data_IF_489290096147
#
_entry.id   IF_489290096147
#
_cell.length_a   1.000
_cell.length_b   1.000
_cell.length_c   1.000
_cell.angle_alpha   90.00
_cell.angle_beta   90.00
_cell.angle_gamma   90.00
#
_symmetry.space_group_name_H-M   'P 1'
#
loop_
_entity.id
_entity.type
_entity.pdbx_description
1 polymer ?
#
# COMPACT_ATOMS: atom_id res chain seq x y z
N UNK A 1 -40.23 -30.70 -146.73
CA UNK A 1 -39.32 -30.35 -146.00
C UNK A 1 -39.13 -28.67 -145.20
N UNK A 2 -39.73 -28.84 -143.74
CA UNK A 2 -39.26 -28.03 -142.46
C UNK A 2 -40.70 -27.52 -142.63
N UNK A 3 -41.75 -27.39 -141.11
CA UNK A 3 -40.90 -28.21 -140.16
C UNK A 3 -42.50 -27.64 -139.20
N UNK A 4 -43.11 -29.46 -138.82
CA UNK A 4 -44.39 -29.60 -138.48
C UNK A 4 -43.72 -29.03 -137.25
N UNK A 5 -43.67 -28.00 -136.45
CA UNK A 5 -43.59 -27.75 -135.19
C UNK A 5 -43.80 -26.35 -134.18
N UNK A 6 -45.34 -25.64 -134.80
CA UNK A 6 -44.74 -24.61 -134.32
C UNK A 6 -46.06 -24.34 -133.51
N UNK A 7 -47.42 -24.86 -133.06
CA UNK A 7 -48.74 -24.66 -132.24
C UNK A 7 -48.09 -24.89 -130.89
N UNK A 8 -47.44 -25.98 -130.90
CA UNK A 8 -47.34 -26.71 -129.69
C UNK A 8 -45.83 -26.08 -129.05
N UNK A 9 -45.15 -25.58 -129.52
CA UNK A 9 -43.67 -24.82 -129.47
C UNK A 9 -44.00 -23.34 -128.71
N UNK A 10 -45.06 -22.98 -128.83
CA UNK A 10 -45.41 -21.50 -128.50
C UNK A 10 -46.86 -21.77 -127.35
N UNK A 11 -47.09 -22.75 -127.55
CA UNK A 11 -47.78 -22.71 -125.64
C UNK A 11 -46.63 -23.55 -124.57
N UNK A 12 -45.79 -24.17 -124.98
CA UNK A 12 -45.27 -24.64 -124.24
C UNK A 12 -43.97 -23.67 -123.80
N UNK A 13 -43.66 -22.27 -124.76
CA UNK A 13 -43.18 -21.24 -124.54
C UNK A 13 -43.85 -20.40 -123.46
N UNK A 14 -45.59 -19.95 -123.46
CA UNK A 14 -46.00 -19.56 -122.85
C UNK A 14 -46.22 -20.34 -121.05
N UNK A 15 -46.06 -21.59 -121.10
CA UNK A 15 -46.05 -22.59 -119.53
C UNK A 15 -45.00 -22.41 -119.46
N UNK A 16 -43.64 -22.60 -120.24
CA UNK A 16 -42.01 -21.93 -119.60
C UNK A 16 -42.01 -20.63 -119.10
N UNK A 17 -42.62 -19.57 -119.58
CA UNK A 17 -42.33 -18.19 -119.40
C UNK A 17 -43.11 -18.01 -118.25
N UNK A 18 -44.51 -18.08 -118.06
CA UNK A 18 -45.36 -18.34 -116.71
C UNK A 18 -44.70 -19.21 -115.74
N UNK A 19 -44.16 -20.18 -115.73
CA UNK A 19 -43.49 -21.05 -114.73
C UNK A 19 -42.32 -20.08 -114.52
N UNK A 20 -41.20 -19.76 -115.34
CA UNK A 20 -40.25 -18.33 -115.23
C UNK A 20 -40.26 -17.26 -114.27
N UNK A 21 -41.54 -16.40 -114.29
CA UNK A 21 -42.38 -15.99 -114.01
C UNK A 21 -42.84 -16.20 -112.24
N UNK A 22 -43.09 -17.24 -112.58
CA UNK A 22 -43.59 -18.00 -110.99
C UNK A 22 -42.40 -17.91 -109.74
N UNK A 23 -41.24 -18.56 -110.75
CA UNK A 23 -39.70 -18.82 -110.33
C UNK A 23 -38.96 -17.00 -110.03
N UNK A 24 -39.32 -16.76 -110.17
CA UNK A 24 -38.98 -15.50 -110.13
C UNK A 24 -39.48 -14.41 -108.97
N UNK A 25 -41.12 -14.67 -109.17
CA UNK A 25 -41.72 -14.12 -107.84
C UNK A 25 -41.57 -14.98 -106.73
N UNK A 26 -41.47 -16.39 -106.52
CA UNK A 26 -40.76 -17.18 -105.53
C UNK A 26 -39.48 -17.04 -105.32
N UNK A 27 -38.68 -16.63 -106.16
CA UNK A 27 -37.08 -16.18 -105.62
C UNK A 27 -37.31 -15.07 -105.06
N UNK A 28 -38.08 -13.98 -105.55
CA UNK A 28 -38.45 -12.54 -104.65
C UNK A 28 -38.99 -12.79 -103.49
N UNK A 29 -39.87 -13.54 -102.83
CA UNK A 29 -40.67 -14.00 -102.24
C UNK A 29 -39.57 -14.75 -100.54
N UNK A 30 -38.84 -15.19 -100.88
CA UNK A 30 -37.84 -16.19 -100.31
C UNK A 30 -36.30 -15.14 -100.30
N UNK A 31 -36.32 -14.18 -100.93
CA UNK A 31 -35.17 -12.93 -100.94
C UNK A 31 -35.64 -12.47 -99.74
N UNK A 32 -37.25 -11.63 -99.70
CA UNK A 32 -38.18 -11.08 -98.32
C UNK A 32 -37.78 -11.65 -97.23
N UNK A 33 -38.38 -13.28 -96.87
CA UNK A 33 -38.34 -14.11 -96.44
C UNK A 33 -37.08 -14.38 -95.73
N UNK A 34 -35.94 -14.37 -96.48
CA UNK A 34 -34.49 -14.04 -95.85
C UNK A 34 -34.13 -12.94 -94.87
N UNK A 35 -34.63 -11.91 -95.65
CA UNK A 35 -34.41 -10.53 -95.02
C UNK A 35 -35.40 -10.53 -93.59
N UNK A 36 -36.26 -10.70 -93.55
CA UNK A 36 -37.41 -11.18 -92.22
C UNK A 36 -36.64 -12.27 -91.60
N UNK A 37 -36.21 -13.02 -92.17
CA UNK A 37 -35.55 -14.04 -90.85
C UNK A 37 -34.10 -13.61 -90.10
N UNK A 38 -33.20 -12.99 -91.36
CA UNK A 38 -31.89 -12.34 -90.01
C UNK A 38 -32.33 -11.04 -89.42
N UNK A 39 -33.40 -10.06 -89.99
CA UNK A 39 -33.80 -9.36 -89.06
C UNK A 39 -34.51 -9.66 -87.65
N UNK A 40 -35.47 -10.74 -87.38
CA UNK A 40 -35.79 -11.61 -86.18
C UNK A 40 -34.61 -12.31 -85.66
N UNK A 41 -33.71 -12.68 -86.34
CA UNK A 41 -32.65 -13.31 -85.32
C UNK A 41 -31.60 -12.62 -84.81
N UNK A 42 -31.37 -11.51 -85.71
CA UNK A 42 -30.90 -10.02 -84.76
C UNK A 42 -31.71 -9.28 -83.47
N UNK A 43 -33.05 -9.41 -83.43
CA UNK A 43 -34.09 -8.96 -82.66
C UNK A 43 -34.17 -10.06 -81.24
N UNK A 44 -34.25 -11.30 -81.61
CA UNK A 44 -33.89 -12.49 -80.90
C UNK A 44 -32.69 -12.58 -80.02
N UNK A 45 -31.23 -12.19 -80.81
CA UNK A 45 -30.07 -12.05 -80.13
C UNK A 45 -30.08 -10.60 -79.14
N UNK A 46 -30.81 -9.90 -79.98
CA UNK A 46 -30.60 -8.64 -78.63
C UNK A 46 -31.27 -8.70 -77.37
N UNK A 47 -32.66 -9.25 -77.79
CA UNK A 47 -33.65 -9.73 -76.41
C UNK A 47 -32.80 -10.79 -75.20
N UNK A 48 -31.68 -11.67 -75.91
CA UNK A 48 -31.46 -12.90 -75.29
C UNK A 48 -30.11 -11.82 -74.60
N UNK A 49 -29.53 -11.11 -75.00
CA UNK A 49 -28.24 -9.78 -74.03
C UNK A 49 -28.71 -8.78 -73.01
N UNK A 50 -30.33 -8.39 -73.40
CA UNK A 50 -31.15 -8.01 -72.64
C UNK A 50 -30.89 -8.91 -71.50
N UNK A 51 -31.85 -10.34 -71.63
CA UNK A 51 -32.37 -10.95 -70.76
C UNK A 51 -31.07 -11.47 -69.89
N UNK A 52 -29.77 -11.58 -70.11
CA UNK A 52 -28.86 -11.79 -69.42
C UNK A 52 -28.29 -10.66 -68.74
N UNK A 53 -28.23 -9.57 -68.79
CA UNK A 53 -27.90 -8.65 -68.57
C UNK A 53 -28.88 -8.24 -67.12
N UNK A 54 -30.14 -8.70 -67.32
CA UNK A 54 -31.17 -8.40 -66.20
C UNK A 54 -30.82 -9.76 -65.29
N UNK A 55 -30.84 -11.02 -65.57
CA UNK A 55 -29.93 -12.06 -65.00
C UNK A 55 -29.01 -11.58 -63.88
N UNK A 56 -27.89 -10.88 -64.61
CA UNK A 56 -26.67 -10.88 -63.66
C UNK A 56 -27.16 -9.98 -62.80
N UNK A 57 -27.73 -8.79 -63.44
CA UNK A 57 -28.46 -7.56 -62.12
C UNK A 57 -29.26 -8.22 -61.28
N UNK A 58 -29.96 -9.42 -61.53
CA UNK A 58 -30.89 -10.25 -59.76
C UNK A 58 -29.94 -10.55 -59.44
N UNK A 59 -29.27 -11.68 -60.21
CA UNK A 59 -27.68 -11.89 -59.21
C UNK A 59 -27.35 -11.31 -58.30
N UNK A 60 -26.79 -10.02 -58.65
CA UNK A 60 -25.91 -9.09 -58.29
C UNK A 60 -26.82 -8.46 -56.84
N UNK A 61 -27.99 -8.17 -57.04
CA UNK A 61 -28.78 -7.48 -55.98
C UNK A 61 -29.19 -8.49 -54.94
N UNK A 62 -29.24 -9.97 -55.51
CA UNK A 62 -29.43 -10.91 -54.50
C UNK A 62 -28.51 -11.34 -53.47
N UNK A 63 -27.14 -11.34 -54.28
CA UNK A 63 -25.94 -11.59 -53.55
C UNK A 63 -25.76 -10.38 -52.41
N UNK A 64 -26.05 -9.12 -52.95
CA UNK A 64 -26.18 -7.88 -51.65
C UNK A 64 -27.36 -7.90 -50.52
N UNK A 65 -28.11 -8.17 -51.08
CA UNK A 65 -29.32 -8.36 -50.01
C UNK A 65 -29.37 -9.99 -48.73
N UNK A 66 -28.32 -10.83 -49.37
CA UNK A 66 -27.96 -11.96 -48.50
C UNK A 66 -26.62 -12.07 -48.12
N UNK A 67 -25.71 -11.31 -48.68
CA UNK A 67 -24.32 -11.54 -47.97
C UNK A 67 -23.83 -10.35 -47.31
N UNK A 68 -24.15 -9.19 -48.27
CA UNK A 68 -24.05 -7.80 -47.85
C UNK A 68 -24.89 -7.42 -46.02
N UNK A 69 -26.18 -7.61 -46.35
CA UNK A 69 -27.52 -7.32 -45.49
C UNK A 69 -27.56 -8.59 -44.77
N UNK A 70 -27.08 -9.65 -44.91
CA UNK A 70 -27.69 -10.85 -44.18
C UNK A 70 -29.13 -10.82 -43.86
N UNK A 71 -30.05 -10.56 -45.07
CA UNK A 71 -31.62 -10.62 -44.97
C UNK A 71 -32.15 -11.90 -45.72
N UNK A 72 -33.06 -12.61 -45.25
CA UNK A 72 -33.61 -12.76 -46.95
C UNK A 72 -34.66 -12.86 -47.68
N UNK A 73 -34.70 -12.99 -49.25
CA UNK A 73 -35.21 -12.25 -50.02
C UNK A 73 -36.82 -12.15 -49.70
N UNK A 74 -37.47 -12.91 -49.31
CA UNK A 74 -38.55 -12.56 -48.70
C UNK A 74 -38.78 -11.56 -47.69
N UNK A 75 -37.93 -11.13 -46.92
CA UNK A 75 -38.33 -10.46 -45.61
C UNK A 75 -38.39 -8.94 -46.49
N UNK A 76 -36.87 -9.07 -47.10
CA UNK A 76 -36.48 -7.97 -47.97
C UNK A 76 -38.04 -7.13 -48.66
N UNK A 77 -38.70 -8.48 -49.59
CA UNK A 77 -39.68 -8.16 -50.07
C UNK A 77 -40.73 -7.56 -49.22
N UNK A 78 -41.40 -8.37 -48.62
CA UNK A 78 -42.44 -8.00 -47.60
C UNK A 78 -41.61 -6.48 -46.95
N UNK A 79 -40.95 -6.22 -46.61
CA UNK A 79 -40.45 -4.54 -45.84
C UNK A 79 -40.24 -3.23 -46.90
N UNK A 80 -40.38 -4.19 -47.91
CA UNK A 80 -39.55 -2.80 -49.06
C UNK A 80 -40.74 -1.68 -49.19
N UNK A 81 -39.98 -0.70 -48.40
CA UNK A 81 -40.79 0.84 -48.79
C UNK A 81 -40.12 1.61 -49.73
N UNK A 82 -40.83 2.20 -50.60
CA UNK A 82 -39.84 2.67 -51.91
C UNK A 82 -39.49 4.03 -51.11
N UNK A 83 -37.98 4.57 -51.21
CA UNK A 83 -37.83 5.86 -50.07
C UNK A 83 -38.01 6.75 -51.66
N UNK A 84 -38.69 8.08 -51.03
CA UNK A 84 -39.56 9.26 -52.03
C UNK A 84 -37.80 9.77 -52.60
N UNK A 85 -36.95 9.55 -52.68
CA UNK A 85 -35.75 10.18 -52.75
C UNK A 85 -34.37 8.63 -53.08
N UNK A 86 -34.12 7.98 -53.92
CA UNK A 86 -33.07 7.00 -53.76
C UNK A 86 -31.32 7.72 -53.41
N UNK A 87 -30.94 8.62 -53.92
CA UNK A 87 -29.97 9.23 -53.83
C UNK A 87 -29.50 9.60 -52.72
N UNK A 88 -30.64 10.51 -51.90
CA UNK A 88 -30.32 10.86 -50.82
C UNK A 88 -30.16 9.71 -49.39
N UNK A 89 -30.66 8.67 -50.04
CA UNK A 89 -30.76 7.40 -48.65
C UNK A 89 -29.69 7.23 -49.60
N UNK A 90 -28.82 6.83 -50.04
CA UNK A 90 -28.13 6.17 -50.87
C UNK A 90 -26.26 7.15 -49.81
N UNK A 91 -26.61 8.42 -50.17
CA UNK A 91 -25.77 9.19 -49.24
C UNK A 91 -25.58 9.23 -47.75
N UNK A 92 -27.01 8.95 -46.87
CA UNK A 92 -27.29 8.70 -45.88
C UNK A 92 -26.15 7.51 -45.75
N UNK A 93 -26.93 6.39 -46.47
CA UNK A 93 -26.01 4.89 -45.79
C UNK A 93 -24.43 4.80 -46.13
N UNK A 94 -23.57 5.73 -46.61
CA UNK A 94 -22.23 5.96 -47.25
C UNK A 94 -22.09 6.79 -45.87
N UNK A 95 -22.90 7.69 -45.32
CA UNK A 95 -22.42 8.13 -44.23
C UNK A 95 -22.62 7.75 -42.94
N UNK A 96 -23.24 6.87 -43.12
CA UNK A 96 -23.64 5.87 -41.52
C UNK A 96 -22.69 4.98 -41.30
N UNK A 97 -22.17 4.04 -42.98
CA UNK A 97 -21.32 3.24 -42.99
C UNK A 97 -19.85 4.02 -42.65
N UNK A 98 -19.61 4.92 -43.11
CA UNK A 98 -18.33 5.30 -42.96
C UNK A 98 -18.29 6.06 -41.39
N UNK A 99 -19.07 6.39 -40.64
CA UNK A 99 -19.36 6.32 -39.04
C UNK A 99 -19.20 5.36 -38.53
N UNK A 100 -19.71 3.82 -38.72
CA UNK A 100 -19.48 2.68 -38.25
C UNK A 100 -18.25 1.94 -38.32
N UNK A 101 -17.34 2.75 -39.49
CA UNK A 101 -15.56 2.43 -39.85
C UNK A 101 -14.97 2.95 -38.83
N UNK A 102 -15.30 4.39 -38.64
CA UNK A 102 -14.78 5.22 -37.53
C UNK A 102 -14.68 4.90 -36.05
N UNK A 103 -15.85 3.60 -35.68
CA UNK A 103 -15.71 3.10 -34.47
C UNK A 103 -14.77 1.73 -34.45
N UNK A 104 -13.89 2.14 -35.40
CA UNK A 104 -12.91 0.53 -35.64
C UNK A 104 -13.49 -0.99 -35.00
N UNK A 105 -12.47 -1.66 -34.64
CA UNK A 105 -13.27 -3.11 -34.45
C UNK A 105 -13.44 -3.13 -32.85
N UNK A 106 -14.68 -3.07 -32.55
CA UNK A 106 -15.10 -3.36 -31.64
C UNK A 106 -15.17 -4.15 -30.86
N UNK A 107 -14.35 -4.70 -29.17
CA UNK A 107 -13.85 -5.91 -28.77
C UNK A 107 -15.12 -6.31 -27.99
N UNK A 108 -15.46 -7.79 -28.45
CA UNK A 108 -17.07 -7.59 -27.77
C UNK A 108 -16.43 -8.19 -26.44
N UNK A 109 -15.93 -8.84 -26.16
CA UNK A 109 -15.35 -8.74 -24.78
C UNK A 109 -14.99 -7.76 -24.05
N UNK A 110 -15.12 -6.57 -23.97
CA UNK A 110 -14.50 -5.30 -23.17
C UNK A 110 -15.66 -5.45 -22.03
N UNK A 111 -17.12 -5.77 -22.36
CA UNK A 111 -17.97 -5.31 -21.38
C UNK A 111 -17.71 -6.09 -19.86
N UNK A 112 -17.28 -7.56 -20.73
CA UNK A 112 -16.76 -8.71 -19.60
C UNK A 112 -15.56 -7.91 -18.87
N UNK A 113 -14.78 -8.10 -19.51
CA UNK A 113 -13.42 -7.73 -18.76
C UNK A 113 -13.39 -6.12 -17.95
N UNK A 114 -13.95 -5.24 -18.47
CA UNK A 114 -14.38 -4.37 -17.40
C UNK A 114 -15.10 -4.51 -16.62
N UNK A 115 -16.33 -5.70 -16.48
CA UNK A 115 -16.74 -6.25 -15.20
C UNK A 115 -15.82 -6.67 -14.29
N UNK A 116 -14.69 -7.26 -14.96
CA UNK A 116 -13.44 -8.60 -13.99
C UNK A 116 -12.59 -7.50 -13.15
N UNK A 117 -12.34 -6.45 -14.11
CA UNK A 117 -11.19 -5.51 -13.37
C UNK A 117 -11.96 -4.61 -12.74
N UNK A 118 -13.28 -4.25 -12.53
CA UNK A 118 -14.16 -3.03 -11.72
C UNK A 118 -14.04 -4.33 -10.61
N UNK A 119 -14.11 -5.49 -10.33
CA UNK A 119 -14.59 -6.43 -9.43
C UNK A 119 -12.76 -6.20 -8.57
N UNK A 120 -11.89 -6.30 -9.45
CA UNK A 120 -10.87 -6.57 -8.61
C UNK A 120 -10.29 -5.54 -8.32
N UNK A 121 -10.77 -3.71 -8.66
CA UNK A 121 -10.48 -2.76 -8.11
C UNK A 121 -11.00 -2.10 -7.00
N UNK A 122 -12.42 -2.38 -7.04
CA UNK A 122 -13.44 -2.68 -5.58
C UNK A 122 -12.67 -3.27 -4.61
N UNK A 123 -12.32 -4.53 -4.55
CA UNK A 123 -11.76 -5.43 -3.61
C UNK A 123 -10.66 -4.10 -3.15
N UNK A 124 -9.69 -4.21 -3.91
CA UNK A 124 -8.43 -3.22 -4.00
C UNK A 124 -8.46 -2.06 -3.29
N UNK A 125 -9.52 -1.51 -3.65
CA UNK A 125 -9.65 -0.10 -3.03
C UNK A 125 -9.97 -0.20 -1.58
N UNK A 126 -10.95 -1.37 -1.36
CA UNK A 126 -11.29 -1.65 -0.34
C UNK A 126 -10.49 -2.03 0.78
N UNK A 127 -9.26 -3.18 0.25
CA UNK A 127 -8.47 -3.16 1.28
C UNK A 127 -7.02 -1.80 1.59
N UNK A 128 -7.45 -1.19 0.37
CA UNK A 128 -6.20 0.08 0.77
C UNK A 128 -6.50 0.91 1.74
N UNK A 129 -8.69 0.74 1.75
CA UNK A 129 -8.84 2.02 2.50
C UNK A 129 -8.86 1.25 3.86
N UNK A 130 -8.95 -0.06 4.87
CA UNK A 130 -8.91 -0.51 5.34
C UNK A 130 -7.18 -0.44 5.61
N UNK A 131 -6.42 -0.33 5.49
CA UNK A 131 -5.22 -0.41 5.03
C UNK A 131 -4.73 1.43 6.18
N UNK A 132 -5.27 2.45 5.22
CA UNK A 132 -5.16 3.68 5.26
C UNK A 132 -5.84 3.85 7.08
N UNK A 133 -7.33 3.58 7.30
CA UNK A 133 -7.56 3.72 8.48
C UNK A 133 -6.78 2.93 9.66
N UNK A 134 -6.15 1.74 9.65
CA UNK A 134 -5.70 1.11 10.37
C UNK A 134 -4.30 1.82 10.62
N UNK A 135 -4.02 2.53 9.62
CA UNK A 135 -2.18 3.26 9.73
C UNK A 135 -2.61 4.36 10.46
N UNK A 136 -3.77 5.27 10.37
CA UNK A 136 -4.47 6.29 11.56
C UNK A 136 -4.87 5.76 12.85
N UNK A 137 -5.21 4.82 13.25
CA UNK A 137 -5.49 4.25 14.06
C UNK A 137 -4.23 4.12 15.00
N UNK A 138 -2.89 3.67 14.16
CA UNK A 138 -1.87 2.98 15.07
C UNK A 138 -1.46 4.31 15.47
N UNK A 139 -0.89 5.33 14.58
CA UNK A 139 -0.54 6.69 15.03
C UNK A 139 -1.31 7.15 16.07
N UNK A 140 -2.92 7.24 15.64
CA UNK A 140 -3.60 8.28 16.85
C UNK A 140 -2.90 7.00 18.31
N UNK A 141 -3.03 5.93 18.46
CA UNK A 141 -2.52 4.98 19.40
C UNK A 141 -1.16 5.63 19.84
N UNK A 142 -0.33 5.49 18.98
CA UNK A 142 1.04 6.11 19.46
C UNK A 142 0.90 7.36 20.44
N UNK A 143 0.34 8.27 19.61
CA UNK A 143 0.36 9.68 19.98
C UNK A 143 -0.64 9.66 21.60
N UNK A 144 -1.66 8.69 22.06
CA UNK A 144 -2.14 8.43 23.07
C UNK A 144 -1.07 7.70 24.22
N UNK A 145 -0.51 6.87 23.40
CA UNK A 145 0.35 6.15 24.79
C UNK A 145 1.65 7.77 24.60
N UNK A 146 2.35 8.38 23.98
CA UNK A 146 3.60 9.38 24.04
C UNK A 146 3.05 10.29 24.99
N UNK A 147 1.54 10.63 24.75
CA UNK A 147 0.87 11.80 25.37
C UNK A 147 0.97 11.03 27.19
N UNK A 148 0.60 9.40 27.29
CA UNK A 148 0.39 8.68 28.73
C UNK A 148 2.00 8.74 29.28
N UNK A 149 3.09 8.23 28.79
CA UNK A 149 4.56 8.68 28.81
C UNK A 149 4.68 9.69 29.70
N UNK A 150 4.26 10.60 28.91
CA UNK A 150 4.99 12.12 29.38
C UNK A 150 3.71 12.89 30.83
N UNK A 151 2.67 11.80 30.63
CA UNK A 151 2.36 12.58 31.86
C UNK A 151 2.77 11.91 33.23
N UNK A 152 2.76 10.57 32.92
CA UNK A 152 3.39 9.51 33.98
C UNK A 152 4.71 9.75 34.57
N UNK A 153 5.60 10.37 33.51
CA UNK A 153 7.26 11.11 33.71
C UNK A 153 7.19 12.07 34.89
N UNK A 154 6.41 13.36 34.29
CA UNK A 154 6.34 14.23 34.68
C UNK A 154 5.64 14.31 36.15
N UNK A 155 4.78 13.43 36.33
CA UNK A 155 4.42 12.73 38.06
C UNK A 155 5.55 11.88 38.82
N UNK A 156 5.73 10.89 37.74
CA UNK A 156 7.26 10.56 38.91
C UNK A 156 8.36 11.36 39.15
N UNK A 157 9.07 12.12 38.52
CA UNK A 157 9.95 13.48 38.02
C UNK A 157 9.74 14.25 39.44
N UNK A 158 8.32 14.61 39.23
CA UNK A 158 8.44 15.63 40.75
C UNK A 158 8.05 15.04 42.03
N UNK A 159 7.47 13.92 42.17
CA UNK A 159 8.01 13.03 43.09
C UNK A 159 9.23 12.58 43.51
N UNK A 160 9.91 11.82 42.51
CA UNK A 160 11.21 12.00 42.98
C UNK A 160 12.57 13.14 43.02
N UNK A 161 11.76 14.37 42.66
CA UNK A 161 12.75 15.76 42.83
C UNK A 161 12.28 16.08 44.84
N UNK A 162 10.70 15.89 44.77
CA UNK A 162 10.44 15.98 46.07
C UNK A 162 11.39 14.94 47.12
N UNK A 163 11.00 13.84 47.04
CA UNK A 163 12.40 12.68 47.54
C UNK A 163 13.51 13.14 48.03
N UNK A 164 14.27 13.65 46.73
CA UNK A 164 15.28 13.97 46.48
C UNK A 164 15.80 15.26 47.55
N UNK A 165 14.99 16.97 47.74
CA UNK A 165 15.52 17.86 48.21
C UNK A 165 15.06 17.09 50.04
N UNK A 166 13.78 16.46 49.76
CA UNK A 166 14.02 15.43 51.92
C UNK A 166 15.50 14.68 51.69
N UNK A 167 16.06 13.84 51.06
CA UNK A 167 17.25 12.93 51.84
C UNK A 167 18.44 13.86 51.47
N UNK A 168 18.45 14.57 50.50
CA UNK A 168 19.34 15.91 50.42
C UNK A 168 19.45 16.96 51.89
N UNK A 169 18.55 17.11 52.25
CA UNK A 169 18.34 18.22 53.41
C UNK A 169 18.83 17.25 54.98
N UNK A 170 19.00 15.94 54.67
CA UNK A 170 19.30 15.44 55.77
C UNK A 170 20.79 15.01 55.49
N UNK A 171 21.46 14.47 54.39
CA UNK A 171 22.63 14.59 54.11
C UNK A 171 23.52 15.78 54.32
N UNK A 172 23.16 17.07 53.66
CA UNK A 172 23.23 18.40 53.89
C UNK A 172 22.25 19.38 54.74
N UNK A 173 22.66 19.43 56.06
CA UNK A 173 21.57 20.41 56.80
C UNK A 173 21.52 21.75 56.38
N UNK A 174 22.63 22.03 55.67
CA UNK A 174 23.07 23.50 55.48
C UNK A 174 22.57 23.79 53.69
N UNK A 175 22.61 22.85 53.09
CA UNK A 175 22.15 22.97 52.00
C UNK A 175 20.77 22.44 51.31
N UNK A 176 20.97 23.01 49.82
CA UNK A 176 19.98 22.87 49.08
C UNK A 176 19.92 21.63 47.79
N UNK A 177 19.31 20.84 47.51
CA UNK A 177 19.27 20.57 46.04
C UNK A 177 17.62 20.27 45.26
N UNK A 178 17.91 20.49 44.17
CA UNK A 178 16.95 20.27 43.10
C UNK A 178 17.38 19.13 42.00
N UNK A 179 16.63 18.44 41.45
CA UNK A 179 16.37 18.19 39.85
C UNK A 179 15.91 18.89 38.99
N UNK A 180 16.56 19.42 37.95
CA UNK A 180 16.19 19.76 36.66
C UNK A 180 16.23 19.08 35.15
N UNK A 181 15.40 19.18 34.44
CA UNK A 181 14.94 18.84 33.51
C UNK A 181 16.01 19.55 32.29
N UNK A 182 16.76 18.85 31.83
CA UNK A 182 17.94 19.54 30.46
C UNK A 182 16.83 19.47 29.51
N UNK A 183 16.68 20.94 28.85
CA UNK A 183 16.14 21.12 27.52
C UNK A 183 16.81 20.89 26.37
N UNK A 184 17.85 21.59 26.70
CA UNK A 184 19.18 21.57 25.95
C UNK A 184 19.64 20.62 24.68
N UNK A 185 19.52 19.46 24.48
CA UNK A 185 19.11 18.67 23.38
C UNK A 185 19.15 18.96 21.82
N UNK A 186 20.14 19.49 21.86
CA UNK A 186 20.69 19.97 20.02
C UNK A 186 20.61 19.42 19.36
N UNK A 187 19.90 17.68 19.57
CA UNK A 187 19.84 17.13 18.82
C UNK A 187 18.70 16.84 17.45
N UNK A 188 18.19 16.21 16.47
CA UNK A 188 16.92 16.20 15.50
C UNK A 188 16.60 14.87 16.46
N UNK A 189 15.55 15.53 17.40
CA UNK A 189 14.59 14.65 18.05
C UNK A 189 14.28 15.09 20.12
N UNK A 190 12.98 15.85 19.69
CA UNK A 190 12.67 16.10 21.68
C UNK A 190 12.21 15.00 22.40
N UNK A 191 13.05 13.95 22.44
CA UNK A 191 12.82 13.08 22.49
C UNK A 191 14.17 12.45 23.96
N UNK A 192 15.21 13.12 24.10
CA UNK A 192 16.16 13.09 25.05
C UNK A 192 16.43 14.30 25.96
N UNK A 193 15.36 14.35 26.93
CA UNK A 193 14.86 14.81 28.21
C UNK A 193 16.02 14.49 28.75
N UNK A 194 17.17 15.22 29.29
CA UNK A 194 18.09 15.20 30.49
C UNK A 194 17.73 15.00 31.75
N UNK A 195 18.51 14.85 32.88
CA UNK A 195 17.85 15.24 34.36
C UNK A 195 19.93 15.79 34.82
N UNK A 196 18.88 17.08 35.06
CA UNK A 196 20.69 17.64 35.60
C UNK A 196 20.23 17.80 37.18
N UNK A 197 21.09 17.54 38.17
CA UNK A 197 21.11 17.87 39.78
C UNK A 197 21.83 19.10 40.26
N UNK A 198 21.41 19.91 40.00
CA UNK A 198 21.54 21.28 41.37
C UNK A 198 21.64 21.40 42.55
N UNK A 199 22.74 21.64 42.71
CA UNK A 199 22.94 21.76 44.71
C UNK A 199 23.52 22.59 44.75
N UNK A 200 23.81 22.86 46.42
CA UNK A 200 24.21 23.67 47.23
C UNK A 200 24.70 22.83 48.45
N UNK A 201 26.34 22.67 48.67
CA UNK A 201 26.32 22.29 49.94
C UNK A 201 27.01 23.49 51.08
N UNK A 202 26.37 24.59 51.17
CA UNK A 202 26.33 25.43 51.45
C UNK A 202 27.29 26.79 51.50
N UNK A 203 27.84 26.97 49.83
CA UNK A 203 28.77 27.93 49.54
C UNK A 203 27.61 28.93 48.67
N UNK A 204 26.29 28.85 48.59
CA UNK A 204 24.87 30.46 48.32
C UNK A 204 25.16 30.37 46.81
N UNK A 205 25.71 28.99 46.43
CA UNK A 205 25.00 29.18 45.34
C UNK A 205 25.34 27.28 44.23
N UNK A 206 24.24 26.97 43.45
CA UNK A 206 23.80 26.15 43.22
C UNK A 206 24.64 25.46 41.89
N UNK A 207 25.26 24.32 41.82
CA UNK A 207 26.32 24.02 41.10
C UNK A 207 26.24 22.70 40.42
N UNK A 208 26.56 22.49 39.57
CA UNK A 208 26.17 20.94 38.87
C UNK A 208 27.08 19.71 39.38
N UNK A 209 26.70 18.64 39.31
CA UNK A 209 27.34 17.14 39.65
C UNK A 209 29.09 16.97 39.42
N UNK A 210 29.28 17.88 38.14
CA UNK A 210 30.31 17.69 37.84
C UNK A 210 31.37 18.69 38.25
N UNK A 211 31.45 19.64 39.33
CA UNK A 211 31.84 20.68 40.06
C UNK A 211 31.75 20.23 41.61
N UNK A 212 31.65 19.16 41.78
CA UNK A 212 31.91 19.08 43.51
C UNK A 212 33.03 18.21 43.63
N UNK A 213 33.76 17.74 44.80
CA UNK A 213 34.50 17.02 45.15
C UNK A 213 34.05 15.47 45.08
N UNK A 214 35.01 14.59 45.32
CA UNK A 214 34.33 13.22 44.92
C UNK A 214 33.62 12.47 46.38
N UNK A 215 33.74 12.58 47.94
CA UNK A 215 33.08 12.44 48.40
C UNK A 215 32.02 13.09 48.54
N UNK A 216 31.48 14.10 47.81
CA UNK A 216 30.60 15.28 47.63
C UNK A 216 29.23 14.44 46.71
N UNK A 217 30.22 14.64 45.56
CA UNK A 217 29.57 13.85 44.69
C UNK A 217 28.64 12.46 44.66
N UNK A 218 29.44 11.73 45.47
CA UNK A 218 28.88 10.37 46.33
C UNK A 218 27.85 10.48 47.05
N UNK A 219 27.72 11.38 48.17
CA UNK A 219 26.88 11.58 48.94
C UNK A 219 25.56 12.24 47.90
N UNK A 220 25.79 13.02 47.31
CA UNK A 220 25.05 13.89 46.44
C UNK A 220 24.15 12.45 45.65
N UNK A 221 24.73 11.55 44.94
CA UNK A 221 24.30 10.45 44.16
C UNK A 221 23.66 9.41 45.03
N UNK A 222 24.06 9.04 46.36
CA UNK A 222 23.19 8.04 47.24
C UNK A 222 21.79 9.20 47.64
N UNK A 223 21.85 10.51 47.55
CA UNK A 223 20.60 10.85 48.23
C UNK A 223 19.67 11.29 46.73
N UNK A 224 19.85 11.19 45.62
CA UNK A 224 19.81 10.41 44.68
C UNK A 224 18.99 9.07 44.18
N UNK A 225 19.99 7.99 44.78
CA UNK A 225 19.08 6.96 44.54
C UNK A 225 18.62 6.77 46.13
N UNK A 226 18.80 7.05 47.19
CA UNK A 226 17.32 7.13 48.10
C UNK A 226 16.47 7.47 47.74
N UNK A 227 16.09 8.67 46.81
CA UNK A 227 15.35 9.32 46.46
C UNK A 227 14.34 8.67 45.91
N UNK A 228 15.02 7.83 44.42
CA UNK A 228 14.41 6.50 43.97
C UNK A 228 14.01 5.45 44.65
N UNK A 229 14.57 4.84 45.67
CA UNK A 229 14.29 3.85 46.25
C UNK A 229 13.28 4.17 47.21
N UNK A 230 13.03 5.50 47.67
CA UNK A 230 11.45 5.69 47.79
C UNK A 230 10.08 5.62 47.72
N UNK A 231 10.86 5.48 46.18
CA UNK A 231 8.89 5.47 45.23
C UNK A 231 8.97 3.89 44.71
N UNK A 232 10.20 3.54 44.23
CA UNK A 232 10.31 1.90 44.13
C UNK A 232 10.64 0.87 45.04
N UNK A 233 10.27 0.42 45.92
CA UNK A 233 11.14 -0.17 47.15
C UNK A 233 11.16 -1.94 46.35
N UNK A 234 12.48 -2.22 46.36
CA UNK A 234 12.78 -3.42 46.48
C UNK A 234 12.60 -4.33 47.68
N UNK A 235 12.85 -5.65 47.89
CA UNK A 235 12.67 -6.45 48.78
C UNK A 235 14.02 -6.39 49.33
N UNK A 236 15.06 -5.91 48.52
CA UNK A 236 16.75 -5.71 49.44
C UNK A 236 17.17 -5.15 48.51
N UNK A 237 18.47 -4.25 48.94
CA UNK A 237 19.39 -3.56 48.54
C UNK A 237 20.90 -4.30 48.68
N UNK A 238 22.04 -3.93 47.72
CA UNK A 238 22.98 -4.44 48.10
C UNK A 238 24.04 -3.29 47.69
N UNK A 239 24.86 -2.71 48.59
CA UNK A 239 25.89 -1.36 48.35
C UNK A 239 27.50 -2.40 48.40
N UNK A 240 28.16 -2.22 47.49
CA UNK A 240 29.25 -2.45 47.31
C UNK A 240 30.36 -0.76 47.76
N UNK A 241 30.96 -1.33 48.85
CA UNK A 241 32.29 0.10 49.20
C UNK A 241 31.72 1.59 48.98
N UNK A 242 30.23 1.46 49.40
CA UNK A 242 29.92 3.11 48.69
C UNK A 242 29.78 3.81 49.50
N UNK A 243 30.65 3.53 50.94
CA UNK A 243 31.12 4.65 51.80
C UNK A 243 32.72 4.61 52.28
N UNK A 244 33.49 3.59 50.81
CA UNK A 244 34.63 3.85 50.60
C UNK A 244 34.94 5.64 50.05
N UNK A 245 34.71 6.44 49.89
CA UNK A 245 34.40 7.89 49.23
C UNK A 245 33.91 9.26 50.06
N UNK A 246 33.67 8.23 51.85
CA UNK A 246 32.96 8.94 52.46
C UNK A 246 34.33 9.19 53.85
N UNK A 247 33.93 10.75 54.55
CA UNK A 247 34.78 10.98 55.30
C UNK A 247 34.00 10.69 56.83
N UNK A 248 34.31 10.59 57.67
CA UNK A 248 34.08 9.99 59.07
C UNK A 248 32.80 11.14 59.68
N UNK A 249 32.10 12.02 59.41
CA UNK A 249 31.04 12.86 59.31
C UNK A 249 29.66 12.39 58.48
N UNK A 250 30.38 12.58 57.09
CA UNK A 250 29.35 12.13 56.31
C UNK A 250 28.71 10.58 56.54
N UNK A 251 29.78 9.73 56.87
CA UNK A 251 29.81 8.39 57.11
C UNK A 251 27.96 8.40 57.80
N UNK A 252 28.55 8.87 59.59
CA UNK A 252 27.42 8.67 60.02
C UNK A 252 26.29 9.52 59.54
N UNK A 253 26.36 10.35 58.48
CA UNK A 253 24.68 10.43 58.09
C UNK A 253 24.45 10.00 57.14
N UNK A 254 25.00 8.77 56.63
CA UNK A 254 24.70 7.97 55.55
C UNK A 254 23.82 6.94 56.13
N UNK A 255 24.69 6.24 57.13
CA UNK A 255 24.55 5.18 58.11
C UNK A 255 23.07 5.71 58.82
N UNK A 256 22.79 7.05 58.68
CA UNK A 256 21.41 6.93 59.67
C UNK A 256 20.44 6.84 58.77
N UNK A 257 20.63 7.55 57.21
CA UNK A 257 19.92 7.00 56.06
C UNK A 257 19.22 5.36 55.97
N UNK A 258 20.93 4.63 56.11
CA UNK A 258 20.40 3.51 55.85
C UNK A 258 19.77 2.53 56.92
N UNK A 259 20.27 3.15 57.95
CA UNK A 259 18.79 2.71 59.44
C UNK A 259 17.36 2.98 59.35
N UNK A 260 16.96 3.96 58.59
CA UNK A 260 16.04 4.39 58.08
C UNK A 260 15.39 3.43 57.59
N UNK A 261 15.87 3.11 56.14
CA UNK A 261 15.57 2.18 55.30
C UNK A 261 15.50 0.69 55.83
N UNK A 262 16.47 0.30 56.74
CA UNK A 262 16.73 -0.81 57.17
C UNK A 262 15.23 -1.02 57.99
N UNK A 263 14.38 -0.62 58.71
CA UNK A 263 13.28 -0.53 59.17
C UNK A 263 12.30 -1.63 58.40
N UNK A 264 12.54 -0.96 56.96
CA UNK A 264 11.42 -1.55 56.02
C UNK A 264 11.50 -2.50 54.84
N UNK A 265 13.04 -2.28 54.61
CA UNK A 265 13.44 -3.16 53.60
C UNK A 265 14.78 -3.74 54.13
N UNK A 266 15.53 -5.41 53.61
CA UNK A 266 16.58 -5.96 53.79
C UNK A 266 17.91 -4.64 53.20
N UNK A 267 18.88 -4.70 54.03
CA UNK A 267 19.94 -3.78 52.99
C UNK A 267 21.56 -4.63 53.37
N UNK A 268 21.66 -5.13 52.46
CA UNK A 268 24.03 -5.96 52.24
C UNK A 268 24.34 -4.46 52.44
N UNK A 269 25.57 -4.01 52.77
CA UNK A 269 26.80 -3.48 53.23
C UNK A 269 27.94 -4.37 52.97
N UNK A 270 29.11 -4.50 51.92
CA UNK A 270 30.10 -4.83 51.69
C UNK A 270 30.90 -3.40 51.80
N UNK A 271 31.55 -3.70 53.20
CA UNK A 271 32.41 -2.41 53.62
C UNK A 271 33.61 -3.09 54.65
N UNK A 272 34.66 -2.07 54.35
CA UNK A 272 35.89 -2.43 55.26
C UNK A 272 36.10 -1.65 56.14
N UNK A 273 34.72 0.03 56.77
CA UNK A 273 34.10 0.87 57.54
C UNK A 273 34.10 0.40 59.06
N UNK A 274 34.55 0.32 59.62
CA UNK A 274 34.27 0.22 60.88
C UNK A 274 32.95 0.81 61.46
N UNK A 275 32.48 1.75 61.06
CA UNK A 275 31.64 2.66 61.70
C UNK A 275 30.04 2.05 61.05
N UNK A 276 30.22 1.40 59.82
CA UNK A 276 29.45 1.11 59.28
C UNK A 276 29.01 -0.31 59.82
N UNK A 277 29.97 -0.59 59.75
CA UNK A 277 29.94 -2.13 60.84
C UNK A 277 29.24 -2.60 62.15
N UNK A 278 29.45 -1.24 62.88
CA UNK A 278 28.79 -0.76 64.35
C UNK A 278 27.59 -1.10 64.52
N UNK A 279 26.73 -0.37 63.44
CA UNK A 279 25.25 -0.30 63.04
C UNK A 279 24.63 -1.73 62.43
N UNK A 280 25.30 -2.50 61.93
CA UNK A 280 24.70 -3.64 61.22
C UNK A 280 24.07 -4.75 62.35
N UNK A 281 23.55 -5.23 62.49
CA UNK A 281 22.65 -6.39 63.25
C UNK A 281 23.00 -7.38 62.99
N UNK A 282 24.05 -7.94 61.82
CA UNK A 282 24.82 -9.12 61.51
C UNK A 282 25.49 -9.11 60.66
N UNK A 283 27.31 -9.63 61.06
CA UNK A 283 28.52 -9.17 60.22
C UNK A 283 28.68 -10.66 59.70
N UNK A 284 28.72 -10.59 58.19
CA UNK A 284 29.40 -11.49 57.68
C UNK A 284 31.11 -11.30 57.25
N UNK A 285 32.08 -12.31 57.80
CA UNK A 285 33.23 -11.95 57.73
C UNK A 285 33.84 -12.82 56.23
N UNK A 286 33.99 -12.87 55.26
CA UNK A 286 35.21 -13.55 54.32
C UNK A 286 36.31 -13.85 54.59
N UNK A 287 37.23 -15.16 55.12
CA UNK A 287 38.35 -15.40 55.39
C UNK A 287 38.82 -16.29 54.40
N UNK A 288 39.93 -16.13 53.87
CA UNK A 288 40.90 -17.37 53.47
C UNK A 288 41.70 -18.23 53.80
N UNK A 289 41.29 -19.39 53.46
CA UNK A 289 42.27 -20.80 54.33
C UNK A 289 42.88 -20.78 53.35
N UNK A 290 44.39 -21.68 54.03
CA UNK A 290 45.71 -22.14 53.23
C UNK A 290 45.88 -22.92 52.33
N UNK A 291 44.12 -23.00 51.75
CA UNK A 291 44.31 -23.84 50.70
C UNK A 291 43.71 -23.09 49.43
N UNK A 292 43.55 -21.53 49.68
CA UNK A 292 42.74 -20.42 48.25
C UNK A 292 41.05 -20.52 48.45
N UNK A 293 40.70 -21.21 49.69
CA UNK A 293 39.13 -21.32 49.21
C UNK A 293 38.76 -20.34 50.25
N UNK A 294 37.93 -19.81 50.14
CA UNK A 294 37.40 -18.66 50.78
C UNK A 294 36.47 -19.40 51.85
N UNK A 295 36.16 -19.19 53.43
CA UNK A 295 34.89 -19.28 53.86
C UNK A 295 34.59 -18.20 54.39
N UNK A 296 32.87 -18.25 54.86
CA UNK A 296 32.53 -16.88 54.75
C UNK A 296 31.76 -17.48 57.04
N UNK A 297 31.91 -16.68 57.44
CA UNK A 297 31.94 -16.79 58.87
C UNK A 297 30.72 -15.49 59.58
N UNK A 298 29.68 -15.94 60.15
CA UNK A 298 29.15 -15.02 60.43
C UNK A 298 28.77 -15.02 62.33
N UNK A 299 28.61 -13.33 62.16
CA UNK A 299 28.41 -13.27 63.70
C UNK A 299 27.35 -12.46 64.04
N UNK A 300 25.94 -12.47 64.90
CA UNK A 300 24.97 -11.61 65.28
C UNK A 300 25.25 -10.64 66.42
N UNK A 301 25.54 -9.01 66.00
CA UNK A 301 26.06 -7.79 66.89
C UNK A 301 25.26 -7.87 68.55
N UNK A 302 25.14 -8.26 69.27
CA UNK A 302 24.96 -7.88 70.89
C UNK A 302 25.02 -6.55 70.85
N UNK A 303 24.81 -5.62 70.97
CA UNK A 303 24.98 -3.92 71.24
C UNK A 303 26.02 -3.63 72.57
N UNK A 304 26.30 -4.66 72.95
CA UNK A 304 27.41 -4.73 74.59
C UNK A 304 28.84 -5.06 74.16
N UNK A 305 28.73 -5.47 72.52
CA UNK A 305 29.78 -6.39 72.70
C UNK A 305 30.80 -6.08 71.15
N UNK A 306 31.25 -4.77 71.11
CA UNK A 306 31.54 -3.89 69.31
C UNK A 306 33.24 -4.27 69.73
N UNK A 307 33.82 -4.19 71.10
CA UNK A 307 35.29 -3.86 70.93
C UNK A 307 36.16 -5.56 70.69
N UNK A 308 35.13 -6.52 70.33
CA UNK A 308 35.78 -7.60 70.87
C UNK A 308 35.95 -8.00 69.16
N UNK A 309 35.30 -7.70 68.63
CA UNK A 309 35.22 -8.59 67.07
C UNK A 309 35.57 -7.57 65.99
N UNK A 310 36.08 -6.45 66.43
CA UNK A 310 37.13 -5.56 65.46
C UNK A 310 38.40 -6.00 65.34
N UNK A 311 39.21 -7.21 65.07
CA UNK A 311 40.45 -7.60 65.53
C UNK A 311 41.20 -6.34 65.62
N UNK A 312 42.03 -6.22 66.44
CA UNK A 312 43.81 -5.36 66.09
C UNK A 312 43.85 -5.78 65.09
N UNK A 313 44.35 -5.37 64.24
CA UNK A 313 45.43 -5.33 63.28
C UNK A 313 47.01 -5.22 63.82
#
# INVERSE_FOLDING_TARGET
>A
MKKRLYPEYERQKRLISGDQANIERFNRDIGDLKIKQNTLENEIYKIELKKEQIREKVKSITTAIVDDYNMSIEYASKNFKPSVNLSESEIRVRKLKNKMRDYGNVNPNAAIEYAKIKKRFDFMDTQRQDLIDSKKQLEDLIMDINKKIGEIFLEKFETINENFRHYFKILFPRGEGEMQLDRNGDGPGDDELGVDLKVDIGNSKLVSLSLLSGGEKSLVSMAFLFSIFSINTSPFYVFDEADAALDDANIGRFLSLVKKFSEKQQIIIITHQKKTMEIADTIYGVTMQSDGISKIISEKIDKDNIDSIVGED
#
